data_IF_117001981220
#
_entry.id   IF_117001981220
#
_cell.length_a   1.000
_cell.length_b   1.000
_cell.length_c   1.000
_cell.angle_alpha   90.00
_cell.angle_beta   90.00
_cell.angle_gamma   90.00
#
_symmetry.space_group_name_H-M   'P 1'
#
loop_
_entity.id
_entity.type
_entity.pdbx_description
1 polymer ?
#
# COMPACT_ATOMS: atom_id res chain seq x y z
N UNK A 1 -10.34 19.07 -3.69
CA UNK A 1 -9.88 17.93 -2.76
C UNK A 1 -11.60 16.32 -2.36
N UNK A 2 -12.61 17.04 -2.60
CA UNK A 2 -13.71 16.53 -2.08
C UNK A 2 -13.76 15.52 -3.42
N UNK A 3 -13.71 15.55 -4.90
CA UNK A 3 -13.95 14.68 -6.01
C UNK A 3 -12.64 13.91 -5.84
N UNK A 4 -11.38 14.32 -5.44
CA UNK A 4 -10.26 13.58 -5.60
C UNK A 4 -10.69 12.29 -4.59
N UNK A 5 -11.06 12.68 -3.18
CA UNK A 5 -11.65 11.54 -2.46
C UNK A 5 -12.46 10.17 -2.76
N UNK A 6 -13.73 11.42 -3.38
CA UNK A 6 -14.94 10.42 -3.43
C UNK A 6 -14.17 9.50 -5.16
N UNK A 7 -13.22 9.77 -6.45
CA UNK A 7 -13.30 8.79 -7.27
C UNK A 7 -12.06 8.34 -7.04
N UNK A 8 -11.09 8.46 -5.85
CA UNK A 8 -10.82 7.17 -4.89
C UNK A 8 -10.92 5.95 -4.56
N UNK A 9 -12.32 6.49 -4.00
CA UNK A 9 -13.10 5.45 -2.85
C UNK A 9 -13.90 4.60 -3.97
N UNK A 10 -14.32 5.06 -5.08
CA UNK A 10 -14.94 4.63 -6.07
C UNK A 10 -14.42 4.40 -7.71
N UNK A 11 -12.98 4.00 -7.37
CA UNK A 11 -12.49 3.87 -8.54
C UNK A 11 -11.24 2.90 -8.34
N UNK A 12 -10.80 2.86 -7.50
CA UNK A 12 -9.37 2.49 -6.89
C UNK A 12 -9.93 0.88 -5.75
N UNK A 13 -10.49 1.43 -4.58
CA UNK A 13 -11.07 0.30 -3.59
C UNK A 13 -11.80 -1.17 -4.64
N UNK A 14 -12.55 -0.92 -5.26
CA UNK A 14 -12.74 -2.14 -5.88
C UNK A 14 -11.90 -3.08 -6.68
N UNK A 15 -11.07 -1.98 -7.80
CA UNK A 15 -9.97 -2.67 -8.66
C UNK A 15 -9.09 -3.34 -7.58
N UNK A 16 -8.89 -2.70 -6.88
CA UNK A 16 -7.27 -3.43 -5.70
C UNK A 16 -8.28 -4.97 -5.48
N UNK A 17 -9.31 -5.10 -5.44
CA UNK A 17 -9.50 -6.66 -4.86
C UNK A 17 -8.69 -7.29 -3.87
N UNK A 18 -9.38 -8.49 -3.59
CA UNK A 18 -8.70 -8.92 -2.32
C UNK A 18 -9.19 -8.57 -1.13
N UNK A 19 -8.40 -8.84 0.06
CA UNK A 19 -8.49 -8.57 1.36
C UNK A 19 -8.58 -7.66 1.72
N UNK A 20 -9.58 -6.82 2.28
CA UNK A 20 -9.58 -5.32 3.03
C UNK A 20 -8.21 -4.36 3.30
N UNK A 21 -7.29 -5.55 4.43
CA UNK A 21 -5.95 -4.84 4.58
C UNK A 21 -5.85 -4.19 2.98
N UNK A 22 -5.55 -5.14 1.97
CA UNK A 22 -4.84 -4.49 0.24
C UNK A 22 -5.45 -3.54 -0.04
N UNK A 23 -7.14 -3.41 -0.16
CA UNK A 23 -7.68 -2.13 -0.45
C UNK A 23 -7.14 -0.94 0.10
N UNK A 24 -7.21 -1.48 1.32
CA UNK A 24 -6.58 0.02 2.25
C UNK A 24 -5.58 0.55 2.15
N UNK A 25 -4.46 -0.16 2.16
CA UNK A 25 -3.30 0.18 1.73
C UNK A 25 -3.23 1.22 0.51
N UNK A 26 -3.15 0.26 -0.33
CA UNK A 26 -3.81 1.00 -1.74
C UNK A 26 -4.16 1.86 -2.32
N UNK A 27 -5.57 2.13 -1.28
CA UNK A 27 -7.01 3.30 -1.56
C UNK A 27 -5.44 4.72 -0.89
N UNK A 28 -4.66 4.21 0.41
CA UNK A 28 -3.99 5.72 1.24
C UNK A 28 -2.84 5.95 0.64
N UNK A 29 -2.20 5.08 -0.50
CA UNK A 29 -1.30 5.06 -1.04
C UNK A 29 -1.83 6.46 -2.80
N UNK A 30 -2.22 5.50 -2.96
CA UNK A 30 -2.89 6.25 -4.29
C UNK A 30 -3.83 7.84 -4.11
N UNK A 31 -4.48 7.85 -3.08
CA UNK A 31 -4.93 9.15 -2.73
C UNK A 31 -4.31 9.73 -2.18
N UNK A 32 -2.69 9.77 -1.53
CA UNK A 32 -1.95 10.68 -1.34
C UNK A 32 -1.13 11.29 -1.85
N UNK A 33 -0.44 10.30 -3.10
CA UNK A 33 0.27 10.40 -4.53
C UNK A 33 -1.10 11.49 -5.60
N UNK A 34 -1.60 11.35 -5.34
CA UNK A 34 -2.91 12.23 -5.87
C UNK A 34 -3.05 13.48 -5.45
N UNK A 35 -3.06 13.49 -4.25
CA UNK A 35 -3.50 14.96 -3.58
C UNK A 35 -1.72 15.51 -3.52
N UNK A 36 -0.33 15.02 -3.05
CA UNK A 36 0.68 15.57 -3.44
C UNK A 36 1.36 15.72 -4.78
N UNK A 37 0.75 15.12 -5.81
CA UNK A 37 1.08 15.76 -7.36
C UNK A 37 0.24 17.30 -7.55
N UNK A 38 -1.09 17.01 -7.15
CA UNK A 38 -1.94 17.95 -7.48
C UNK A 38 -1.46 19.22 -6.77
N UNK A 39 -1.46 19.40 -5.37
CA UNK A 39 -2.18 20.17 -4.37
C UNK A 39 -0.20 20.43 -3.39
N UNK A 40 0.57 19.92 -3.71
CA UNK A 40 1.57 19.90 -3.04
C UNK A 40 1.57 19.01 -1.45
N UNK A 41 2.72 18.63 -1.64
CA UNK A 41 2.93 17.74 0.09
C UNK A 41 2.83 18.33 1.02
N UNK A 42 2.16 19.67 1.40
CA UNK A 42 1.44 20.42 2.88
C UNK A 42 0.35 19.99 2.98
N UNK A 43 -0.45 20.25 1.48
CA UNK A 43 -1.51 19.73 1.22
C UNK A 43 -2.42 18.59 1.58
N UNK A 44 -1.61 17.73 0.98
CA UNK A 44 -1.67 16.59 0.94
C UNK A 44 -1.62 16.02 2.45
N UNK A 45 -0.37 16.46 3.53
CA UNK A 45 0.10 16.18 4.91
C UNK A 45 -1.30 16.91 5.61
N UNK A 46 -1.52 17.97 5.42
CA UNK A 46 -2.79 18.44 6.07
C UNK A 46 -3.80 17.39 5.96
N UNK A 47 -4.69 17.45 4.90
CA UNK A 47 -5.25 16.44 4.52
C UNK A 47 -5.18 14.95 5.18
N UNK A 48 -4.02 14.22 5.25
CA UNK A 48 -3.92 13.02 5.97
C UNK A 48 -4.39 12.93 7.63
N UNK A 49 -3.64 14.35 8.12
CA UNK A 49 -3.59 14.10 9.71
C UNK A 49 -5.37 14.85 9.73
N UNK A 50 -5.69 15.41 9.07
CA UNK A 50 -7.69 15.64 9.80
C UNK A 50 -8.51 14.10 9.26
N UNK A 51 -7.79 13.19 8.59
CA UNK A 51 -8.20 12.49 8.74
C UNK A 51 -7.69 11.46 9.62
N UNK A 52 -6.94 11.35 10.14
CA UNK A 52 -6.40 10.53 11.18
C UNK A 52 -6.96 10.97 12.55
N UNK A 53 -7.38 12.35 12.92
CA UNK A 53 -8.39 12.68 14.20
C UNK A 53 -9.31 12.51 13.97
N UNK A 54 -10.28 11.90 12.86
CA UNK A 54 -11.41 11.15 12.87
C UNK A 54 -10.91 9.43 13.14
N UNK A 55 -10.21 8.97 13.93
CA UNK A 55 -9.72 7.49 13.20
C UNK A 55 -9.64 6.94 15.02
N UNK A 56 -10.44 5.88 15.60
CA UNK A 56 -10.77 5.92 16.90
C UNK A 56 -9.40 4.35 17.28
N UNK A 57 -8.37 3.93 16.71
CA UNK A 57 -7.93 3.31 16.74
C UNK A 57 -6.39 3.73 16.08
N UNK A 58 -5.34 3.61 17.37
CA UNK A 58 -4.15 3.63 16.64
C UNK A 58 -2.78 2.43 16.33
N UNK A 59 -3.51 1.44 15.96
CA UNK A 59 -2.50 0.28 15.15
C UNK A 59 -3.21 0.58 13.89
N UNK A 60 -4.34 1.05 13.39
CA UNK A 60 -4.57 1.18 12.23
C UNK A 60 -4.01 2.46 11.69
N UNK A 61 -3.55 3.13 12.74
CA UNK A 61 -2.79 4.60 11.84
C UNK A 61 -1.33 4.55 11.73
N UNK A 62 -0.45 3.25 12.08
CA UNK A 62 0.77 3.20 11.65
C UNK A 62 1.02 2.60 10.19
N UNK A 63 0.32 1.59 9.86
CA UNK A 63 -0.24 1.08 8.36
C UNK A 63 -0.03 2.48 7.55
N UNK A 64 -1.49 2.94 8.26
CA UNK A 64 -1.81 4.16 7.33
C UNK A 64 -0.46 5.34 7.05
N UNK A 65 -0.15 6.10 7.81
CA UNK A 65 0.76 7.25 7.73
C UNK A 65 1.99 6.39 7.32
N UNK A 66 2.50 5.16 6.69
CA UNK A 66 3.51 4.57 6.43
C UNK A 66 2.97 4.80 4.79
N UNK A 67 2.04 3.99 4.05
CA UNK A 67 1.52 4.32 3.26
C UNK A 67 0.91 5.66 2.68
N UNK A 68 0.41 6.57 3.42
CA UNK A 68 0.28 7.79 3.34
C UNK A 68 1.74 8.57 2.57
N UNK A 69 2.54 8.27 3.95
CA UNK A 69 3.91 8.88 3.11
C UNK A 69 4.93 8.06 2.39
N UNK A 70 4.58 6.97 1.51
CA UNK A 70 4.63 6.47 0.16
C UNK A 70 4.22 6.89 -0.74
N UNK A 71 2.94 7.21 -0.68
CA UNK A 71 1.64 7.87 -1.48
C UNK A 71 2.04 9.43 -1.77
N UNK A 72 2.64 10.28 -0.94
CA UNK A 72 3.40 11.56 -0.92
C UNK A 72 4.52 11.35 -1.47
N UNK A 73 5.72 10.43 -1.39
CA UNK A 73 7.02 10.46 -1.90
C UNK A 73 6.62 10.13 -3.19
N UNK A 74 6.15 8.98 -3.76
CA UNK A 74 6.08 8.95 -5.43
C UNK A 74 5.01 10.57 -5.77
N UNK A 75 4.38 10.90 -5.16
CA UNK A 75 3.53 11.97 -5.37
C UNK A 75 4.39 13.55 -5.76
N UNK A 76 5.59 13.31 -4.73
CA UNK A 76 6.21 14.48 -5.09
C UNK A 76 7.35 14.11 -6.21
N UNK A 77 7.64 13.19 -6.39
CA UNK A 77 9.14 12.82 -7.65
C UNK A 77 8.54 12.38 -8.78
N UNK A 78 7.08 12.42 -8.69
CA UNK A 78 6.32 12.14 -10.06
C UNK A 78 5.45 13.21 -10.28
N UNK A 79 5.58 14.44 -9.43
CA UNK A 79 4.39 15.57 -9.56
C UNK A 79 3.48 15.94 -11.13
N UNK A 80 5.06 16.49 -11.61
CA UNK A 80 4.90 17.25 -13.08
C UNK A 80 3.97 15.94 -13.96
N UNK A 81 4.56 14.72 -13.93
CA UNK A 81 3.71 13.93 -15.30
C UNK A 81 2.53 13.56 -14.63
N UNK A 82 1.90 13.16 -12.82
CA UNK A 82 1.16 13.07 -12.58
C UNK A 82 -0.14 14.12 -12.67
N UNK A 83 0.10 15.28 -13.28
CA UNK A 83 -0.83 16.58 -12.88
C UNK A 83 -0.77 16.89 -14.12
N UNK A 84 -0.16 16.68 -15.35
CA UNK A 84 -0.79 17.09 -16.61
C UNK A 84 -1.32 15.80 -16.98
N UNK A 85 -1.82 14.69 -16.63
CA UNK A 85 -2.64 13.43 -16.78
C UNK A 85 -4.59 13.70 -16.27
N UNK A 86 -5.65 13.87 -16.97
CA UNK A 86 -6.31 13.48 -16.50
C UNK A 86 -6.50 12.70 -15.28
N UNK A 87 -7.62 13.12 -14.35
CA UNK A 87 -7.53 12.49 -13.03
C UNK A 87 -7.58 11.04 -13.22
N UNK A 88 -8.62 10.61 -14.12
CA UNK A 88 -8.69 9.23 -13.73
C UNK A 88 -7.65 8.54 -14.76
N UNK A 89 -6.58 8.91 -15.70
CA UNK A 89 -5.54 8.82 -16.29
C UNK A 89 -4.97 8.27 -14.87
N UNK A 90 -4.39 9.24 -14.40
CA UNK A 90 -2.94 9.56 -13.00
C UNK A 90 -3.85 8.23 -11.74
N UNK A 91 -5.19 8.25 -11.45
CA UNK A 91 -5.82 7.13 -10.70
C UNK A 91 -5.34 5.73 -11.28
N UNK A 92 -5.45 5.48 -12.45
CA UNK A 92 -5.48 4.12 -13.07
C UNK A 92 -3.78 3.61 -12.63
N UNK A 93 -2.84 4.44 -13.36
CA UNK A 93 -1.41 4.69 -13.29
C UNK A 93 -0.94 4.15 -11.88
N UNK A 94 -1.46 5.13 -10.95
CA UNK A 94 -1.04 5.29 -9.83
C UNK A 94 -1.78 3.90 -8.61
N UNK A 95 -2.60 3.34 -9.13
CA UNK A 95 -3.82 2.35 -8.95
C UNK A 95 -2.71 0.56 -9.57
N UNK A 96 -2.05 0.88 -10.67
CA UNK A 96 -1.12 -0.54 -10.98
C UNK A 96 0.76 -0.04 -9.98
N UNK A 97 0.54 1.06 -9.61
CA UNK A 97 2.16 1.21 -8.86
C UNK A 97 1.93 0.71 -7.61
N UNK A 98 0.91 0.99 -6.61
CA UNK A 98 0.27 0.59 -5.38
C UNK A 98 -0.30 -0.81 -5.64
N UNK A 99 -0.25 -1.59 -6.14
CA UNK A 99 -0.80 -3.12 -6.51
C UNK A 99 1.16 -3.42 -6.71
N UNK A 100 1.96 -3.12 -7.87
CA UNK A 100 2.95 -3.44 -7.56
C UNK A 100 3.86 -3.47 -6.48
N UNK A 101 3.49 -2.23 -5.85
CA UNK A 101 4.18 -1.86 -4.27
C UNK A 101 3.46 -3.19 -3.27
N UNK A 102 2.24 -3.16 -3.00
CA UNK A 102 1.67 -3.97 -2.42
C UNK A 102 2.42 -5.82 -2.60
N UNK A 103 2.78 -6.49 -4.09
CA UNK A 103 3.30 -6.96 -4.21
C UNK A 103 4.76 -7.41 -3.79
N UNK A 104 5.34 -6.32 -4.07
CA UNK A 104 6.71 -6.14 -3.08
C UNK A 104 6.81 -5.86 -2.02
N UNK A 105 5.71 -6.08 -1.20
CA UNK A 105 5.68 -6.24 0.43
C UNK A 105 5.75 -4.36 1.10
N UNK A 106 6.19 -4.09 -0.09
CA UNK A 106 6.45 -2.46 0.09
C UNK A 106 4.79 -1.60 1.21
N UNK A 107 3.84 -1.75 1.01
CA UNK A 107 2.48 -1.31 1.14
C UNK A 107 1.98 -2.17 2.55
N UNK A 108 1.45 -1.88 3.73
CA UNK A 108 1.17 -1.87 5.18
C UNK A 108 -0.45 -2.66 4.97
N UNK A 109 -0.54 -3.54 5.69
CA UNK A 109 -2.24 -3.25 6.03
C UNK A 109 -2.47 -3.67 7.53
N UNK A 110 -3.87 -2.71 7.51
CA UNK A 110 -4.05 -2.52 8.90
C UNK A 110 -4.71 -4.06 9.38
N UNK A 111 -4.60 -4.42 10.94
CA UNK A 111 -5.15 -5.96 11.27
C UNK A 111 -3.90 -6.27 12.41
N UNK A 112 -4.71 -6.47 13.76
CA UNK A 112 -4.40 -7.63 14.33
C UNK A 112 -3.89 -8.74 14.20
N UNK A 113 -3.34 -9.31 14.19
CA UNK A 113 -2.36 -10.80 13.78
C UNK A 113 -1.92 -11.12 12.30
N UNK A 114 -1.41 -9.63 11.43
CA UNK A 114 -0.57 -10.18 10.14
C UNK A 114 1.09 -10.56 10.45
N UNK A 115 1.40 -10.60 11.49
CA UNK A 115 3.15 -10.67 12.41
C UNK A 115 3.47 -12.20 11.65
N UNK A 116 2.01 -13.03 11.26
CA UNK A 116 2.64 -14.63 11.66
C UNK A 116 2.46 -15.67 10.49
N UNK A 117 2.58 -15.06 9.25
CA UNK A 117 2.33 -15.95 8.10
C UNK A 117 3.20 -15.39 6.67
N UNK A 118 3.89 -14.19 6.89
CA UNK A 118 4.47 -14.25 5.18
C UNK A 118 5.77 -15.44 5.58
N UNK A 119 6.58 -15.69 6.67
CA UNK A 119 7.96 -16.27 6.78
C UNK A 119 7.80 -17.80 6.49
N UNK A 120 7.30 -17.98 5.07
CA UNK A 120 6.92 -19.70 5.09
C UNK A 120 8.20 -20.01 5.05
N UNK A 121 9.54 -20.58 5.35
CA UNK A 121 10.64 -21.57 5.29
C UNK A 121 10.79 -21.98 4.12
N UNK A 122 12.24 -21.78 2.93
CA UNK A 122 11.55 -22.50 1.77
C UNK A 122 12.01 -24.20 2.54
N UNK A 123 11.02 -25.00 1.14
CA UNK A 123 10.78 -26.34 1.33
C UNK A 123 11.94 -27.12 1.50
N UNK A 124 12.06 -27.71 2.35
CA UNK A 124 13.43 -28.69 2.71
C UNK A 124 13.08 -29.95 1.53
N UNK A 125 13.64 -29.86 0.64
CA UNK A 125 13.74 -30.37 -0.77
C UNK A 125 14.85 -31.81 0.07
N UNK A 126 13.88 -33.12 -0.27
CA UNK A 126 14.73 -34.22 -0.47
C UNK A 126 15.97 -34.55 -0.76
N UNK A 127 16.93 -34.83 0.11
CA UNK A 127 17.74 -36.04 -0.51
C UNK A 127 18.91 -35.88 0.36
N UNK A 128 19.46 -37.65 0.59
CA UNK A 128 20.43 -37.96 1.59
C UNK A 128 19.65 -39.65 2.44
N UNK A 129 19.81 -40.51 1.68
CA UNK A 129 19.78 -42.27 1.79
C UNK A 129 21.16 -42.29 3.02
N UNK A 130 20.77 -42.47 4.25
CA UNK A 130 22.50 -42.54 4.87
C UNK A 130 22.11 -44.21 5.22
N UNK A 131 23.02 -44.93 4.56
CA UNK A 131 23.87 -46.39 4.88
C UNK A 131 24.10 -46.40 6.14
N UNK A 132 23.65 -47.66 6.86
CA UNK A 132 23.89 -47.79 8.30
C UNK A 132 25.43 -48.42 8.31
N UNK A 133 26.30 -48.36 9.25
CA UNK A 133 27.96 -49.11 9.15
C UNK A 133 27.55 -50.75 9.88
N UNK A 134 28.24 -51.79 9.32
CA UNK A 134 28.32 -52.70 9.37
C UNK A 134 28.68 -52.65 10.73
N UNK A 135 28.18 -54.11 11.52
CA UNK A 135 28.49 -54.36 12.88
C UNK A 135 30.23 -55.20 12.72
N UNK A 136 30.72 -54.83 13.77
CA UNK A 136 32.30 -55.42 14.41
C UNK A 136 32.50 -56.63 13.69
#
# INVERSE_FOLDING_TARGET
>A
MLLTSAQVLLLVAPQAGGVPGRQNAVRHFVWQAALTARHGSMVARAVAAAQEEGSVDPLDSAADLRNNGLGQSYGAQHASRLAALPLRAALRELLEVGLARWRAGDLAATGRRGGARAARRPRRGSRGRATPPAPS
#
